data_IF_941519094050
#
_entry.id   IF_941519094050
#
_cell.length_a   1.000
_cell.length_b   1.000
_cell.length_c   1.000
_cell.angle_alpha   90.00
_cell.angle_beta   90.00
_cell.angle_gamma   90.00
#
_symmetry.space_group_name_H-M   'P 1'
#
loop_
_entity.id
_entity.type
_entity.pdbx_description
1 polymer ?
#
# COMPACT_ATOMS: atom_id res chain seq x y z
N UNK A 1 -16.66 -35.18 -18.23
CA UNK A 1 -17.08 -33.51 -17.85
C UNK A 1 -16.05 -33.06 -17.55
N UNK A 2 -15.06 -32.27 -17.30
CA UNK A 2 -13.81 -31.49 -16.94
C UNK A 2 -13.87 -30.43 -16.06
N UNK A 3 -13.28 -30.94 -14.89
CA UNK A 3 -13.29 -29.08 -13.97
C UNK A 3 -13.30 -28.37 -14.09
N UNK A 4 -13.64 -27.38 -13.78
CA UNK A 4 -13.30 -25.91 -14.96
C UNK A 4 -12.59 -25.18 -13.24
N UNK A 5 -11.83 -25.85 -13.29
CA UNK A 5 -10.15 -24.71 -12.79
C UNK A 5 -10.63 -23.25 -12.26
N UNK A 6 -11.71 -22.67 -11.64
CA UNK A 6 -12.05 -21.38 -11.05
C UNK A 6 -10.30 -20.71 -10.79
N UNK A 7 -9.89 -20.18 -11.75
CA UNK A 7 -8.32 -19.47 -10.53
C UNK A 7 -8.69 -18.35 -9.97
N UNK A 8 -9.31 -18.47 -8.65
CA UNK A 8 -9.85 -17.31 -7.72
C UNK A 8 -8.22 -16.16 -7.79
N UNK A 9 -8.12 -15.43 -8.39
CA UNK A 9 -6.93 -14.17 -7.69
C UNK A 9 -7.42 -13.88 -6.34
N UNK A 10 -6.66 -14.57 -5.94
CA UNK A 10 -6.43 -14.30 -4.82
C UNK A 10 -6.02 -12.76 -4.36
N UNK A 11 -6.97 -12.45 -3.81
CA UNK A 11 -7.08 -10.55 -3.27
C UNK A 11 -6.10 -10.78 -2.30
N UNK A 12 -5.03 -10.16 -1.95
CA UNK A 12 -3.69 -9.92 -1.11
C UNK A 12 -3.90 -8.63 -0.35
N UNK A 13 -4.45 -8.32 0.87
CA UNK A 13 -4.86 -7.16 1.27
C UNK A 13 -3.46 -6.58 2.11
N UNK A 14 -3.05 -5.70 1.45
CA UNK A 14 -1.47 -5.09 2.28
C UNK A 14 -1.66 -4.46 3.35
N UNK A 15 -0.46 -4.95 4.05
CA UNK A 15 -0.81 -4.22 5.50
C UNK A 15 -0.44 -2.91 5.74
N UNK A 16 -0.38 -2.41 6.82
CA UNK A 16 0.00 -0.67 6.62
C UNK A 16 1.37 -0.59 6.50
N UNK A 17 2.23 -1.95 6.87
CA UNK A 17 3.63 -1.56 6.75
C UNK A 17 4.34 -1.55 5.18
N UNK A 18 3.42 -2.83 4.77
CA UNK A 18 3.41 -2.98 3.17
C UNK A 18 3.11 -1.36 2.54
N UNK A 19 2.15 -0.94 3.07
CA UNK A 19 1.57 0.54 1.90
C UNK A 19 2.60 1.42 2.42
N UNK A 20 3.32 1.28 3.14
CA UNK A 20 4.40 2.54 3.71
C UNK A 20 5.85 1.85 3.25
N UNK A 21 5.97 0.76 2.63
CA UNK A 21 6.82 0.44 2.10
C UNK A 21 6.89 0.92 0.27
N UNK A 22 5.96 0.54 0.36
CA UNK A 22 5.34 0.93 -1.41
C UNK A 22 5.19 2.80 -1.83
N UNK A 23 4.79 3.55 -0.76
CA UNK A 23 5.32 4.77 -0.58
C UNK A 23 6.41 4.65 -0.88
N UNK A 24 7.57 4.48 0.04
CA UNK A 24 8.59 4.92 -0.14
C UNK A 24 9.25 4.63 -1.05
N UNK A 25 8.87 2.93 -1.94
CA UNK A 25 9.78 3.28 -3.41
C UNK A 25 8.77 3.98 -4.30
N UNK A 26 7.58 4.44 -4.27
CA UNK A 26 6.76 5.36 -5.56
C UNK A 26 7.55 7.11 -5.14
N UNK A 27 8.26 6.63 -3.50
CA UNK A 27 8.33 8.19 -3.65
C UNK A 27 10.43 8.33 -3.97
N UNK A 28 11.04 6.78 -3.85
CA UNK A 28 12.11 7.06 -4.41
C UNK A 28 12.14 7.10 -5.97
N UNK A 29 11.05 6.44 -6.47
CA UNK A 29 11.09 6.35 -8.32
C UNK A 29 10.55 7.91 -8.52
N UNK A 30 10.11 8.69 -7.65
CA UNK A 30 9.55 10.04 -8.06
C UNK A 30 11.19 10.92 -7.93
N UNK A 31 12.29 10.18 -7.09
CA UNK A 31 13.28 11.15 -7.06
C UNK A 31 14.38 11.28 -8.11
N UNK A 32 14.10 9.66 -9.19
CA UNK A 32 14.45 9.79 -10.77
C UNK A 32 14.43 9.87 -11.78
N UNK A 33 12.69 10.54 -11.60
CA UNK A 33 12.04 11.45 -12.83
C UNK A 33 12.71 12.51 -12.31
N UNK A 34 13.15 13.10 -14.17
CA UNK A 34 12.87 14.79 -14.21
C UNK A 34 11.52 15.24 -13.95
N UNK A 35 12.30 17.00 -13.57
CA UNK A 35 10.72 17.12 -12.95
C UNK A 35 9.78 17.52 -14.42
N UNK A 36 8.44 17.45 -13.94
CA UNK A 36 7.44 16.93 -14.55
C UNK A 36 6.52 16.49 -14.15
N UNK A 37 5.26 16.30 -15.03
CA UNK A 37 4.02 15.46 -14.65
C UNK A 37 4.13 14.23 -14.21
N UNK A 38 5.04 13.19 -14.37
CA UNK A 38 5.71 11.66 -14.58
C UNK A 38 5.88 11.51 -13.28
N UNK A 39 7.04 12.83 -12.62
CA UNK A 39 7.27 13.03 -11.23
C UNK A 39 6.46 13.30 -10.24
N UNK A 40 5.48 14.63 -9.94
CA UNK A 40 4.20 14.92 -9.33
C UNK A 40 2.88 13.42 -9.47
N UNK A 41 3.16 12.84 -10.54
CA UNK A 41 2.28 11.77 -10.40
C UNK A 41 2.97 10.41 -9.17
N UNK A 42 4.05 10.12 -9.75
CA UNK A 42 4.55 9.38 -8.32
C UNK A 42 4.46 9.26 -7.08
N UNK A 43 5.04 11.37 -7.21
CA UNK A 43 4.79 12.24 -5.76
C UNK A 43 3.72 11.98 -5.27
N UNK A 44 2.31 12.13 -6.20
CA UNK A 44 0.50 11.79 -5.93
C UNK A 44 0.99 10.26 -5.40
N UNK A 45 0.94 9.41 -6.08
CA UNK A 45 0.66 7.68 -5.73
C UNK A 45 1.30 7.81 -4.21
N UNK A 46 2.48 8.13 -4.08
CA UNK A 46 3.66 7.59 -2.61
C UNK A 46 2.41 8.64 -1.71
N UNK A 47 2.00 9.88 -1.71
CA UNK A 47 1.18 10.28 -0.69
C UNK A 47 0.02 9.78 -0.27
N UNK A 48 -0.43 8.89 -1.72
CA UNK A 48 -1.97 8.23 -1.38
C UNK A 48 -1.87 6.94 -0.64
N UNK A 49 -0.80 6.27 -1.26
CA UNK A 49 -0.19 5.34 0.12
C UNK A 49 0.24 5.31 1.59
N UNK A 50 0.78 6.44 1.57
CA UNK A 50 0.66 6.76 3.25
C UNK A 50 -0.50 6.75 3.58
N UNK A 51 -1.20 8.01 3.26
CA UNK A 51 -2.87 7.81 3.38
C UNK A 51 -3.41 6.66 3.92
N UNK A 52 -3.50 5.77 3.12
CA UNK A 52 -3.86 4.59 3.00
C UNK A 52 -3.14 4.32 4.34
N UNK A 53 -1.83 3.59 4.41
CA UNK A 53 -0.99 2.71 5.70
C UNK A 53 -1.53 3.61 6.94
N UNK A 54 -1.60 4.88 7.34
CA UNK A 54 -2.06 5.94 8.53
C UNK A 54 -3.64 5.73 8.88
N UNK A 55 -4.31 4.98 7.34
CA UNK A 55 -5.76 5.20 7.99
C UNK A 55 -5.95 3.53 8.05
N UNK A 56 -5.52 2.99 7.89
CA UNK A 56 -5.22 1.12 8.11
C UNK A 56 -4.72 1.24 9.38
N UNK A 57 -3.94 1.68 9.65
CA UNK A 57 -3.07 2.08 11.78
C UNK A 57 -3.97 2.27 12.07
N UNK A 58 -4.66 3.03 11.78
CA UNK A 58 -6.15 3.88 13.03
C UNK A 58 -6.98 2.60 13.05
N UNK A 59 -7.34 2.44 11.83
CA UNK A 59 -8.39 1.39 11.88
C UNK A 59 -7.78 -0.10 12.84
N UNK A 60 -6.64 -0.64 12.24
CA UNK A 60 -6.63 -1.77 13.88
C UNK A 60 -5.98 -1.20 15.17
N UNK A 61 -7.07 -1.00 16.04
CA UNK A 61 -6.25 -0.09 17.00
C UNK A 61 -5.49 -1.24 17.40
N UNK A 62 -4.33 -1.36 18.00
CA UNK A 62 -3.21 -1.91 18.28
C UNK A 62 -4.27 -2.64 19.10
N UNK A 63 -4.32 -3.64 19.57
CA UNK A 63 -5.33 -4.65 20.46
C UNK A 63 -4.20 -4.75 21.78
N UNK A 64 -3.85 -3.86 22.13
CA UNK A 64 -2.62 -3.81 23.50
C UNK A 64 -3.93 -4.67 24.28
N UNK A 65 -3.12 -6.04 24.63
CA UNK A 65 -3.56 -7.37 25.22
C UNK A 65 -3.43 -6.23 26.78
N UNK A 66 -4.14 -5.85 27.30
CA UNK A 66 -4.21 -5.35 28.48
C UNK A 66 -4.27 -6.58 29.54
N UNK A 67 -3.51 -7.28 29.35
CA UNK A 67 -3.03 -8.30 30.17
C UNK A 67 -3.70 -8.13 31.72
N UNK A 68 -5.00 -8.23 32.19
CA UNK A 68 -5.19 -8.21 33.54
C UNK A 68 -5.49 -9.24 33.83
#
# INVERSE_FOLDING_TARGET
MRPNKRNRKKVTFLTADQLEEQADAAASEAKQLPDGEAKQDALRSAAQLRVYATMKRALTPQTVKSKW
#
